data_IF_903103201175
#
_entry.id   IF_903103201175
#
_cell.length_a   1.000
_cell.length_b   1.000
_cell.length_c   1.000
_cell.angle_alpha   90.00
_cell.angle_beta   90.00
_cell.angle_gamma   90.00
#
_symmetry.space_group_name_H-M   'P 1'
#
loop_
_entity.id
_entity.type
_entity.pdbx_description
1 polymer ?
#
# COMPACT_ATOMS: atom_id res chain seq x y z
N UNK A 1 -5.78 33.00 -45.55
CA UNK A 1 -6.35 32.48 -44.15
C UNK A 1 -6.86 31.39 -43.63
N UNK A 2 -7.31 30.97 -44.72
CA UNK A 2 -8.36 29.59 -44.54
C UNK A 2 -7.11 28.59 -44.38
N UNK A 3 -6.04 27.93 -44.31
CA UNK A 3 -5.67 27.10 -44.18
C UNK A 3 -4.79 26.94 -42.89
N UNK A 4 -4.68 28.29 -42.26
CA UNK A 4 -3.89 28.23 -41.00
C UNK A 4 -4.24 27.76 -39.58
N UNK A 5 -5.79 27.72 -39.64
CA UNK A 5 -6.26 27.43 -38.61
C UNK A 5 -6.57 25.50 -38.58
N UNK A 6 -6.03 25.22 -39.82
CA UNK A 6 -6.48 23.60 -40.48
C UNK A 6 -5.35 23.04 -39.77
N UNK A 7 -4.11 23.55 -40.00
CA UNK A 7 -2.63 23.64 -39.59
C UNK A 7 -2.33 23.74 -37.85
N UNK A 8 -2.94 24.46 -37.10
CA UNK A 8 -3.22 24.51 -35.54
C UNK A 8 -4.17 23.57 -35.30
N UNK A 9 -5.27 22.91 -35.70
CA UNK A 9 -6.22 21.84 -35.34
C UNK A 9 -5.45 20.17 -35.83
N UNK A 10 -4.73 20.24 -37.10
CA UNK A 10 -3.83 19.05 -37.15
C UNK A 10 -2.34 19.03 -36.58
N UNK A 11 -1.91 20.22 -35.96
CA UNK A 11 -1.01 20.26 -34.78
C UNK A 11 -1.60 20.19 -33.39
N UNK A 12 -2.58 20.38 -33.18
CA UNK A 12 -3.51 20.21 -31.48
C UNK A 12 -3.86 18.67 -31.61
N UNK A 13 -4.17 17.92 -32.81
CA UNK A 13 -4.41 16.50 -32.47
C UNK A 13 -3.30 15.42 -32.51
N UNK A 14 -1.87 15.90 -32.62
CA UNK A 14 -1.08 15.37 -32.58
C UNK A 14 -0.03 15.35 -30.80
N UNK A 15 -0.87 15.68 -30.25
CA UNK A 15 -0.42 16.27 -28.35
C UNK A 15 -1.37 15.15 -28.03
N UNK A 16 -2.45 14.32 -28.53
CA UNK A 16 -2.75 13.14 -27.48
C UNK A 16 -2.29 12.07 -27.62
N UNK A 17 -1.03 12.20 -27.02
CA UNK A 17 -0.70 11.40 -26.60
C UNK A 17 -0.88 10.28 -25.97
N UNK A 18 -1.10 9.17 -26.78
CA UNK A 18 -1.71 7.61 -25.89
C UNK A 18 -0.21 7.30 -24.20
N UNK A 19 -1.28 7.87 -22.95
CA UNK A 19 -0.39 7.12 -21.89
C UNK A 19 -0.61 5.98 -22.01
N UNK A 20 0.68 5.60 -22.19
CA UNK A 20 0.71 3.86 -21.70
C UNK A 20 1.03 3.97 -20.57
N UNK A 21 -0.50 3.08 -19.61
CA UNK A 21 -0.77 2.94 -18.69
C UNK A 21 0.41 1.73 -17.87
N UNK A 22 1.29 2.15 -17.78
CA UNK A 22 2.26 0.72 -16.83
C UNK A 22 1.82 0.11 -16.35
N UNK A 23 1.72 -1.37 -15.93
CA UNK A 23 1.07 -2.07 -14.76
C UNK A 23 2.02 -1.49 -13.48
N UNK A 24 1.39 -1.03 -12.28
CA UNK A 24 1.61 -0.40 -11.58
C UNK A 24 1.29 -1.04 -10.40
N UNK A 25 2.25 -1.55 -9.52
CA UNK A 25 2.31 -2.51 -8.42
C UNK A 25 1.00 -2.52 -7.30
N UNK A 26 0.12 -3.28 -6.86
CA UNK A 26 -1.08 -2.92 -6.34
C UNK A 26 -1.02 -2.36 -5.24
N UNK A 27 -1.65 -1.06 -4.85
CA UNK A 27 -1.81 -0.42 -3.54
C UNK A 27 -2.99 -1.48 -2.85
N UNK A 28 -3.10 -1.09 -1.83
CA UNK A 28 -3.97 -2.40 -0.87
C UNK A 28 -4.90 -0.99 -0.02
N UNK A 29 -6.06 -1.32 -0.38
CA UNK A 29 -7.13 -0.43 -0.08
C UNK A 29 -6.89 -0.01 1.38
N UNK A 30 -6.84 -1.08 2.43
CA UNK A 30 -6.38 -0.86 3.70
C UNK A 30 -5.09 -0.35 4.44
N UNK A 31 -4.26 0.84 3.34
CA UNK A 31 -2.97 0.93 3.70
C UNK A 31 -2.55 1.21 5.00
N UNK A 32 -3.85 2.00 5.35
CA UNK A 32 -3.54 2.23 6.64
C UNK A 32 -3.58 1.55 7.98
N UNK A 33 -4.02 0.31 7.72
CA UNK A 33 -4.18 -1.25 8.78
C UNK A 33 -2.86 -1.48 8.93
N UNK A 34 -2.03 -1.61 7.57
CA UNK A 34 -0.64 -1.86 7.23
C UNK A 34 0.60 -0.96 6.63
N UNK A 35 0.63 -0.11 7.45
CA UNK A 35 1.58 1.07 6.92
C UNK A 35 3.30 0.95 6.73
N UNK A 36 3.63 -0.15 8.04
CA UNK A 36 4.78 -0.69 7.94
C UNK A 36 5.25 -1.03 6.76
N UNK A 37 4.59 -1.90 6.03
CA UNK A 37 4.90 -2.28 4.39
C UNK A 37 5.48 -1.06 3.74
N UNK A 38 4.42 -0.23 3.91
CA UNK A 38 5.65 0.89 2.72
C UNK A 38 6.14 2.54 3.67
N UNK A 39 6.07 2.31 5.01
CA UNK A 39 6.69 3.08 5.39
C UNK A 39 7.21 2.63 6.93
N UNK A 40 8.81 2.30 7.47
CA UNK A 40 9.33 1.58 8.22
C UNK A 40 8.84 2.70 9.30
N UNK A 41 8.83 4.04 9.29
CA UNK A 41 8.43 4.86 10.60
C UNK A 41 7.47 4.40 11.05
N UNK A 42 6.34 3.68 10.45
CA UNK A 42 5.23 3.58 11.10
C UNK A 42 5.42 2.01 12.14
N UNK A 43 6.30 1.57 12.08
CA UNK A 43 6.48 0.18 13.08
C UNK A 43 6.50 0.85 14.63
N UNK A 44 5.77 0.34 15.30
CA UNK A 44 6.03 0.50 16.67
C UNK A 44 5.00 1.84 16.91
N UNK A 45 4.33 2.63 15.88
CA UNK A 45 3.81 3.71 15.99
C UNK A 45 2.10 3.37 16.44
N UNK A 46 1.69 2.64 16.34
CA UNK A 46 0.58 2.46 16.61
C UNK A 46 0.32 1.00 17.51
N UNK A 47 1.16 0.91 18.46
CA UNK A 47 1.72 -0.09 19.43
C UNK A 47 1.86 -1.71 18.91
N UNK A 48 1.73 -2.58 19.82
CA UNK A 48 2.33 -3.84 19.37
C UNK A 48 1.01 -4.67 18.41
N UNK A 49 1.22 -4.68 17.13
CA UNK A 49 0.28 -5.04 16.09
C UNK A 49 0.62 -6.66 14.90
N UNK A 50 -0.28 -6.97 14.93
CA UNK A 50 -0.28 -8.30 14.08
C UNK A 50 -0.84 -8.33 12.87
N UNK A 51 -1.30 -8.20 11.73
CA UNK A 51 -1.48 -7.56 10.13
C UNK A 51 -1.62 -8.98 9.30
N UNK A 52 -2.86 -9.23 8.96
CA UNK A 52 -2.83 -10.03 7.40
C UNK A 52 -3.54 -9.47 6.21
N UNK A 53 -3.04 -9.27 5.11
CA UNK A 53 -4.01 -8.81 4.09
C UNK A 53 -3.88 -9.49 3.18
N UNK A 54 -5.43 -9.51 2.86
CA UNK A 54 -5.45 -10.73 1.18
C UNK A 54 -6.72 -9.44 0.46
N UNK A 55 -5.48 -9.64 -1.00
CA UNK A 55 -6.21 -8.84 -1.98
C UNK A 55 -6.67 -9.56 -3.06
N UNK A 56 -7.80 -9.54 -3.91
CA UNK A 56 -7.90 -10.54 -5.48
C UNK A 56 -8.50 -9.37 -6.26
N UNK A 57 -7.78 -9.35 -7.57
CA UNK A 57 -8.14 -8.16 -7.97
C UNK A 57 -8.60 -8.77 -9.42
N UNK A 58 -9.65 -7.90 -10.12
CA UNK A 58 -10.38 -8.90 -11.65
C UNK A 58 -11.29 -9.92 -10.73
N UNK A 59 -12.41 -10.33 -10.60
CA UNK A 59 -12.94 -10.77 -9.83
C UNK A 59 -13.28 -11.67 -10.91
N UNK A 60 -13.62 -13.03 -10.77
CA UNK A 60 -14.23 -13.97 -11.83
C UNK A 60 -12.88 -14.06 -13.28
N UNK A 61 -12.24 -13.87 -12.71
CA UNK A 61 -10.64 -14.07 -13.84
C UNK A 61 -10.05 -15.22 -13.79
N UNK A 62 -9.65 -15.78 -14.64
CA UNK A 62 -8.55 -16.94 -13.76
C UNK A 62 -7.06 -16.17 -13.83
N UNK A 63 -6.43 -16.56 -12.74
CA UNK A 63 -4.86 -15.90 -12.77
C UNK A 63 -4.77 -14.92 -12.53
N UNK A 64 -6.63 -14.31 -12.24
CA UNK A 64 -5.91 -12.41 -11.58
C UNK A 64 -5.05 -12.54 -10.58
N UNK A 65 -5.09 -10.83 -10.53
CA UNK A 65 -3.93 -10.65 -9.34
C UNK A 65 -4.20 -10.75 -8.00
N UNK A 66 -3.49 -11.71 -7.32
CA UNK A 66 -3.59 -11.65 -6.11
C UNK A 66 -2.30 -11.32 -4.82
N UNK A 67 -2.74 -10.59 -4.14
CA UNK A 67 -1.61 -10.36 -3.37
C UNK A 67 -2.25 -10.77 -1.81
N UNK A 68 -1.12 -10.94 -0.95
CA UNK A 68 -1.26 -11.41 0.39
C UNK A 68 0.41 -10.63 1.27
N UNK A 69 -0.36 -10.27 2.57
CA UNK A 69 0.29 -9.29 3.30
C UNK A 69 0.37 -9.82 4.10
N UNK A 70 1.75 -10.02 5.12
CA UNK A 70 1.85 -10.15 6.58
C UNK A 70 2.80 -9.00 7.12
N UNK A 71 2.43 -8.17 8.58
CA UNK A 71 3.09 -8.02 9.69
C UNK A 71 3.07 -8.25 10.90
N UNK A 72 4.56 -8.03 11.59
CA UNK A 72 4.04 -7.76 12.76
C UNK A 72 5.25 -6.07 13.48
N UNK A 73 4.62 -6.14 14.06
CA UNK A 73 5.26 -4.48 14.84
C UNK A 73 5.61 -4.75 16.18
N UNK A 74 6.19 -4.61 16.73
CA UNK A 74 6.53 -4.67 18.52
C UNK A 74 6.04 -3.47 19.06
N UNK A 75 5.44 -3.78 19.91
CA UNK A 75 5.63 -2.25 20.71
C UNK A 75 6.71 -1.45 21.20
N UNK A 76 6.82 -0.01 21.28
CA UNK A 76 7.44 0.89 21.83
C UNK A 76 8.58 0.62 22.75
N UNK A 77 9.76 0.34 22.96
CA UNK A 77 10.41 0.27 23.88
C UNK A 77 11.62 1.08 24.18
N UNK A 78 12.18 1.65 24.87
CA UNK A 78 12.92 2.52 24.82
C UNK A 78 13.29 3.95 23.77
N UNK A 79 12.17 4.03 22.69
CA UNK A 79 12.14 4.96 21.96
C UNK A 79 12.47 4.27 20.83
N UNK A 80 12.35 2.43 20.54
CA UNK A 80 12.81 1.71 19.39
C UNK A 80 11.47 0.80 19.05
N UNK A 81 11.15 0.50 17.89
CA UNK A 81 10.40 -0.79 17.63
C UNK A 81 11.09 -1.57 16.52
N UNK A 82 10.93 -2.91 16.67
CA UNK A 82 11.15 -3.72 15.73
C UNK A 82 9.75 -3.75 14.70
N UNK A 83 9.95 -4.55 13.69
CA UNK A 83 8.48 -4.50 12.68
C UNK A 83 9.33 -5.82 11.63
N UNK A 84 8.88 -6.62 11.36
CA UNK A 84 8.47 -8.02 10.25
C UNK A 84 7.65 -8.03 8.87
N UNK A 85 7.78 -7.72 8.00
CA UNK A 85 6.89 -7.83 6.98
C UNK A 85 6.92 -8.73 5.91
N UNK A 86 6.06 -9.45 5.02
CA UNK A 86 5.90 -10.04 3.86
C UNK A 86 4.86 -10.05 3.49
N UNK A 87 5.41 -9.62 1.68
CA UNK A 87 3.91 -9.50 1.14
C UNK A 87 4.44 -10.83 -0.23
N UNK A 88 3.95 -11.50 -0.48
CA UNK A 88 3.43 -11.80 -1.60
C UNK A 88 2.74 -11.54 -2.80
N UNK A 89 3.12 -11.30 -4.15
CA UNK A 89 2.58 -10.80 -5.28
C UNK A 89 2.20 -11.58 -6.38
N UNK A 90 1.32 -12.25 -6.74
CA UNK A 90 1.27 -13.36 -7.75
C UNK A 90 -0.13 -12.42 -9.07
N UNK A 91 0.90 -12.26 -10.02
CA UNK A 91 0.30 -12.11 -11.29
C UNK A 91 0.52 -13.03 -12.75
N UNK A 92 0.00 -13.70 -12.69
CA UNK A 92 -0.60 -14.74 -13.51
C UNK A 92 0.58 -15.83 -14.01
N UNK A 93 1.44 -15.62 -14.19
CA UNK A 93 3.27 -16.49 -14.15
C UNK A 93 3.96 -15.92 -13.42
N UNK A 94 3.91 -14.34 -13.06
CA UNK A 94 4.84 -13.81 -11.97
C UNK A 94 5.12 -13.81 -10.73
N UNK A 95 5.40 -14.33 -9.83
CA UNK A 95 5.53 -14.86 -8.42
C UNK A 95 6.37 -13.44 -7.96
N UNK A 96 6.28 -12.27 -6.96
CA UNK A 96 7.36 -11.70 -6.29
C UNK A 96 7.35 -12.08 -4.50
N UNK A 97 7.82 -12.20 -4.27
CA UNK A 97 7.80 -12.29 -2.72
C UNK A 97 8.69 -10.73 -2.14
N UNK A 98 8.27 -10.08 -1.28
CA UNK A 98 9.04 -9.49 -0.37
C UNK A 98 9.07 -9.48 1.22
N UNK A 99 10.29 -9.62 1.66
CA UNK A 99 10.55 -9.97 2.99
C UNK A 99 11.30 -9.00 3.92
N UNK A 100 11.08 -8.48 4.72
CA UNK A 100 11.83 -7.49 5.16
C UNK A 100 11.62 -7.13 6.91
N UNK A 101 13.37 -6.76 7.65
CA UNK A 101 12.83 -6.12 8.81
C UNK A 101 12.66 -4.70 8.95
N UNK A 102 12.23 -3.89 10.00
CA UNK A 102 12.10 -3.01 10.23
C UNK A 102 12.58 -2.41 11.68
N UNK A 103 13.13 -1.11 11.80
CA UNK A 103 13.69 -0.49 12.57
C UNK A 103 13.13 0.96 12.89
N UNK A 104 12.70 1.28 13.96
CA UNK A 104 12.17 2.77 14.10
C UNK A 104 12.20 3.32 15.17
N UNK A 105 12.97 4.69 15.40
CA UNK A 105 13.10 5.15 16.54
C UNK A 105 12.29 6.63 16.70
N UNK A 106 11.32 6.68 17.88
CA UNK A 106 10.75 7.85 18.05
C UNK A 106 11.52 9.13 18.78
N UNK A 107 11.65 10.30 18.26
CA UNK A 107 11.78 11.31 18.62
C UNK A 107 10.57 12.45 19.13
N UNK A 108 10.75 12.55 20.18
CA UNK A 108 9.49 13.29 21.47
C UNK A 108 9.77 14.75 20.91
N UNK A 109 9.31 15.50 20.07
CA UNK A 109 9.41 16.81 19.83
C UNK A 109 8.53 17.61 20.85
N UNK A 110 7.53 18.02 20.99
CA UNK A 110 6.35 18.45 21.84
C UNK A 110 5.78 17.67 22.27
N UNK A 111 5.09 17.89 23.50
CA UNK A 111 3.69 17.09 23.88
C UNK A 111 2.93 16.81 23.25
N UNK A 112 2.71 15.30 22.60
CA UNK A 112 1.73 15.03 21.73
C UNK A 112 2.19 15.22 20.67
N UNK A 113 3.55 15.76 20.08
CA UNK A 113 3.72 15.46 18.85
C UNK A 113 5.41 14.38 18.70
N UNK A 114 5.30 13.45 17.89
CA UNK A 114 6.36 12.78 17.68
C UNK A 114 6.74 12.83 16.01
N UNK A 115 8.23 12.43 16.28
CA UNK A 115 8.67 12.35 14.87
C UNK A 115 9.45 10.40 15.21
N UNK A 116 9.14 9.81 14.17
CA UNK A 116 9.41 8.80 14.09
C UNK A 116 10.24 8.27 13.05
N UNK A 117 11.66 7.60 12.94
CA UNK A 117 12.44 7.61 11.79
C UNK A 117 12.92 6.48 11.38
N UNK A 118 12.53 5.71 10.52
CA UNK A 118 12.64 4.30 10.17
C UNK A 118 13.19 3.73 9.21
N UNK A 119 14.38 2.54 9.55
CA UNK A 119 15.16 2.23 8.51
C UNK A 119 14.42 1.19 8.27
N UNK A 120 14.62 0.44 6.88
CA UNK A 120 13.79 -1.10 6.09
C UNK A 120 15.17 -2.00 5.36
N UNK A 121 15.63 -3.31 5.89
CA UNK A 121 16.19 -4.45 5.15
C UNK A 121 15.45 -5.59 4.87
N UNK A 122 15.62 -5.98 3.63
CA UNK A 122 15.20 -7.14 3.61
C UNK A 122 15.48 -7.42 1.97
N UNK A 123 14.86 -8.32 1.47
CA UNK A 123 15.25 -9.11 0.20
C UNK A 123 13.59 -9.24 -0.77
N UNK A 124 13.54 -8.69 -2.32
CA UNK A 124 12.61 -9.24 -2.98
C UNK A 124 13.06 -10.46 -3.94
N UNK A 125 12.23 -11.49 -3.49
CA UNK A 125 12.29 -12.75 -4.30
C UNK A 125 11.19 -12.86 -5.63
N UNK A 126 12.04 -13.12 -6.96
CA UNK A 126 11.00 -12.88 -8.45
C UNK A 126 11.42 -14.50 -8.84
N UNK A 127 9.79 -14.86 -8.90
CA UNK A 127 10.31 -16.30 -9.72
C UNK A 127 8.85 -16.15 -10.80
N UNK A 128 9.12 -16.82 -11.95
CA UNK A 128 8.47 -16.95 -13.53
C UNK A 128 8.04 -18.37 -13.46
N UNK A 129 6.88 -18.83 -13.81
CA UNK A 129 6.35 -20.29 -14.42
C UNK A 129 6.23 -20.33 -15.58
N UNK A 130 7.54 -20.91 -15.85
CA UNK A 130 7.99 -20.91 -16.92
C UNK A 130 7.05 -21.90 -17.92
N UNK A 131 6.39 -22.66 -16.97
CA UNK A 131 5.68 -24.20 -17.21
C UNK A 131 4.89 -23.58 -17.47
N UNK A 132 3.44 -22.72 -16.68
CA UNK A 132 2.65 -22.38 -17.46
C UNK A 132 2.54 -21.35 -18.10
N UNK A 133 3.52 -21.12 -18.72
CA UNK A 133 4.19 -19.86 -19.98
C UNK A 133 4.15 -20.85 -20.93
N UNK A 134 4.47 -21.61 -21.11
CA UNK A 134 5.11 -22.99 -22.08
C UNK A 134 3.61 -23.34 -22.70
N UNK A 135 2.62 -23.55 -21.74
CA UNK A 135 1.89 -24.55 -21.82
C UNK A 135 0.86 -23.27 -23.04
N UNK A 136 0.53 -21.96 -22.52
CA UNK A 136 -0.28 -20.96 -22.87
C UNK A 136 0.15 -20.51 -24.73
N UNK A 137 1.90 -20.67 -25.02
CA UNK A 137 2.32 -19.97 -25.96
C UNK A 137 2.42 -21.60 -27.14
N UNK A 138 2.45 -22.50 -26.18
CA UNK A 138 2.39 -24.18 -27.31
C UNK A 138 3.44 -24.22 -27.88
N UNK A 139 4.68 -23.26 -27.44
CA UNK A 139 5.94 -22.95 -27.96
C UNK A 139 6.86 -23.05 -26.67
N UNK A 140 8.04 -23.80 -26.90
CA UNK A 140 9.39 -23.66 -25.80
C UNK A 140 9.88 -22.52 -26.20
N UNK A 141 9.96 -21.50 -25.57
CA UNK A 141 10.57 -20.35 -25.77
C UNK A 141 11.85 -20.28 -25.36
N UNK A 142 13.09 -20.55 -25.93
CA UNK A 142 14.45 -21.46 -25.42
C UNK A 142 15.19 -20.00 -24.97
N UNK A 143 14.20 -18.71 -25.57
CA UNK A 143 15.15 -17.71 -24.65
C UNK A 143 14.29 -16.86 -23.55
N UNK A 144 13.68 -17.93 -22.76
CA UNK A 144 12.93 -17.40 -21.72
C UNK A 144 13.57 -19.08 -20.64
N UNK A 145 14.26 -19.88 -20.82
CA UNK A 145 14.84 -20.86 -20.32
C UNK A 145 15.64 -20.66 -19.43
N UNK A 146 16.08 -19.73 -19.17
CA UNK A 146 17.17 -19.38 -18.28
C UNK A 146 16.74 -18.03 -16.74
N UNK A 147 15.51 -17.82 -16.98
CA UNK A 147 15.07 -16.05 -16.00
C UNK A 147 14.12 -17.14 -15.15
N UNK A 148 14.53 -17.66 -14.39
CA UNK A 148 13.03 -18.60 -13.45
C UNK A 148 12.93 -17.78 -11.98
N UNK A 149 14.11 -17.27 -11.44
CA UNK A 149 14.28 -16.85 -9.96
C UNK A 149 15.77 -15.93 -9.70
N UNK A 150 15.17 -15.00 -9.29
CA UNK A 150 16.62 -14.36 -9.12
C UNK A 150 16.11 -13.43 -7.66
N UNK A 151 16.69 -13.04 -6.66
CA UNK A 151 16.87 -12.49 -5.78
C UNK A 151 17.51 -10.79 -5.90
N UNK A 152 17.04 -9.79 -4.79
CA UNK A 152 17.66 -8.40 -4.66
C UNK A 152 17.45 -8.26 -3.11
N UNK A 153 18.23 -7.35 -3.20
CA UNK A 153 18.39 -6.92 -1.72
C UNK A 153 17.77 -5.63 -1.54
N UNK A 154 17.02 -5.54 -0.56
CA UNK A 154 15.94 -4.49 -0.08
C UNK A 154 16.65 -3.57 0.98
N UNK A 155 16.73 -1.98 0.69
CA UNK A 155 16.86 -1.39 1.77
C UNK A 155 15.96 -0.18 1.63
N UNK A 156 15.24 0.43 2.43
CA UNK A 156 14.47 1.15 2.73
C UNK A 156 14.59 2.33 4.16
N UNK A 157 14.04 3.75 3.31
CA UNK A 157 13.65 4.35 4.55
C UNK A 157 12.67 5.24 4.69
N UNK A 158 12.31 5.54 5.52
CA UNK A 158 11.13 6.92 5.75
C UNK A 158 11.32 7.46 7.12
N UNK A 159 10.02 8.80 7.20
CA UNK A 159 10.07 9.45 8.36
C UNK A 159 7.94 9.76 8.68
N UNK A 160 7.62 9.94 9.39
CA UNK A 160 6.62 9.61 10.15
C UNK A 160 6.34 10.87 11.47
N UNK A 161 6.28 11.69 11.15
CA UNK A 161 5.22 12.97 11.85
C UNK A 161 3.96 12.90 12.46
N UNK A 162 3.98 12.26 13.68
CA UNK A 162 2.57 11.82 14.29
C UNK A 162 2.32 12.98 15.63
N UNK A 163 0.88 13.39 15.65
CA UNK A 163 0.23 14.26 16.69
C UNK A 163 -0.69 13.64 17.40
N UNK A 164 -1.51 14.08 18.01
CA UNK A 164 -2.61 13.30 18.78
C UNK A 164 -3.74 12.81 17.52
N UNK A 165 -4.14 13.60 16.25
CA UNK A 165 -5.08 13.65 15.33
C UNK A 165 -4.20 13.74 14.01
N UNK A 166 -3.57 13.63 13.67
CA UNK A 166 -2.54 13.70 11.99
C UNK A 166 -1.16 13.41 12.48
N UNK A 167 -1.25 12.44 11.22
CA UNK A 167 -0.42 12.39 10.65
C UNK A 167 0.19 12.38 9.49
N UNK A 168 1.67 12.73 9.31
CA UNK A 168 2.57 13.19 7.97
C UNK A 168 3.59 12.03 7.94
N UNK A 169 3.68 11.32 6.85
CA UNK A 169 4.24 10.21 6.63
C UNK A 169 5.08 10.36 5.46
N UNK A 170 6.48 10.03 5.05
CA UNK A 170 7.35 10.10 3.66
C UNK A 170 7.96 9.13 4.26
N UNK A 171 8.32 8.20 2.73
CA UNK A 171 9.07 6.61 2.84
C UNK A 171 9.81 6.41 1.43
N UNK A 172 11.12 6.16 0.96
CA UNK A 172 11.04 4.92 -0.09
C UNK A 172 11.29 3.98 0.59
N UNK A 173 10.49 2.69 0.53
CA UNK A 173 10.34 1.34 0.68
C UNK A 173 11.72 0.48 0.25
N UNK A 174 11.76 0.84 -0.92
CA UNK A 174 13.25 0.21 -1.42
C UNK A 174 13.90 1.71 -2.34
N UNK A 175 14.94 2.10 -1.85
CA UNK A 175 15.88 2.86 -2.65
C UNK A 175 16.63 2.41 -3.77
N UNK A 176 17.12 0.74 -4.12
CA UNK A 176 17.90 0.22 -4.22
C UNK A 176 17.01 0.00 -5.65
N UNK A 177 17.84 0.42 -7.09
CA UNK A 177 17.52 0.34 -8.13
C UNK A 177 18.11 -1.67 -8.44
N UNK A 178 16.69 -1.91 -8.24
CA UNK A 178 16.75 -3.77 -8.65
C UNK A 178 16.64 -3.85 -10.10
N UNK A 179 17.65 -4.96 -10.24
CA UNK A 179 17.57 -5.24 -12.04
C UNK A 179 16.80 -6.99 -12.03
N UNK A 180 15.57 -6.93 -12.77
CA UNK A 180 14.45 -7.76 -12.66
C UNK A 180 15.06 -8.80 -13.65
N UNK A 181 16.06 -8.65 -14.37
CA UNK A 181 16.54 -9.65 -15.28
C UNK A 181 18.16 -9.99 -15.49
N UNK A 182 18.97 -11.01 -15.27
CA UNK A 182 20.16 -11.11 -15.55
C UNK A 182 20.00 -11.43 -16.88
N UNK A 183 21.44 -10.83 -17.43
CA UNK A 183 21.77 -11.60 -18.98
C UNK A 183 22.24 -12.39 -18.58
N UNK A 184 21.82 -14.06 -19.41
CA UNK A 184 22.72 -15.53 -19.53
C UNK A 184 22.45 -15.61 -21.01
N UNK A 185 23.32 -15.43 -21.45
CA UNK A 185 23.77 -16.22 -23.05
C UNK A 185 23.40 -15.49 -23.92
N UNK A 186 23.75 -14.01 -24.10
CA UNK A 186 23.22 -13.33 -25.17
C UNK A 186 21.92 -12.61 -25.51
N UNK A 187 20.45 -12.97 -24.16
CA UNK A 187 19.43 -11.87 -24.34
C UNK A 187 19.42 -11.21 -23.87
N UNK A 188 19.55 -9.89 -23.61
CA UNK A 188 19.73 -8.87 -22.50
C UNK A 188 18.10 -7.77 -22.66
N UNK A 189 17.01 -8.61 -21.79
CA UNK A 189 15.99 -8.54 -20.97
C UNK A 189 16.27 -7.15 -19.69
N UNK A 190 16.79 -5.98 -19.60
CA UNK A 190 16.29 -4.94 -18.62
C UNK A 190 15.73 -4.55 -17.84
N UNK A 191 14.76 -4.94 -17.29
CA UNK A 191 13.73 -4.13 -17.02
C UNK A 191 14.37 -3.73 -15.13
N UNK A 192 14.44 -2.81 -15.01
CA UNK A 192 14.76 -2.28 -13.78
C UNK A 192 13.39 -1.34 -12.79
N UNK A 193 13.86 -2.19 -11.85
CA UNK A 193 12.56 -1.53 -10.27
C UNK A 193 13.27 -0.43 -10.02
N UNK A 194 12.56 0.73 -10.18
CA UNK A 194 12.73 1.87 -9.96
C UNK A 194 12.37 2.58 -8.16
N UNK A 195 12.93 3.40 -8.13
CA UNK A 195 12.37 3.49 -6.05
C UNK A 195 11.20 4.05 -6.34
N UNK A 196 10.31 3.71 -5.22
CA UNK A 196 9.18 4.32 -4.96
C UNK A 196 8.90 5.10 -3.90
N UNK A 197 8.51 6.72 -4.27
CA UNK A 197 7.99 7.37 -3.24
C UNK A 197 6.60 7.68 -2.71
N UNK A 198 6.64 7.61 -1.32
CA UNK A 198 5.47 7.76 -0.92
C UNK A 198 5.16 8.45 0.18
N UNK A 199 4.43 9.56 -0.20
CA UNK A 199 3.93 11.07 0.85
C UNK A 199 2.29 10.18 1.58
N UNK A 200 2.04 10.04 2.86
CA UNK A 200 1.03 9.85 3.29
C UNK A 200 0.35 11.02 4.35
N UNK A 201 -0.75 11.03 4.54
CA UNK A 201 -1.19 12.39 5.40
C UNK A 201 -2.74 11.73 6.02
N UNK A 202 -3.22 12.11 7.18
CA UNK A 202 -4.59 11.87 7.64
C UNK A 202 -4.83 12.73 9.11
N UNK A 203 -6.04 13.22 9.50
CA UNK A 203 -6.34 13.43 10.27
C UNK A 203 -7.51 12.89 10.98
N UNK A 204 -8.12 13.57 12.43
CA UNK A 204 -9.19 12.71 12.64
C UNK A 204 -10.09 13.66 13.76
N UNK A 205 -10.87 14.23 13.04
CA UNK A 205 -12.05 15.31 13.23
C UNK A 205 -13.17 14.84 14.09
N UNK A 206 -13.66 15.09 15.60
CA UNK A 206 -14.57 14.37 16.19
C UNK A 206 -16.09 15.66 16.29
N UNK A 207 -16.91 14.64 15.07
CA UNK A 207 -17.74 15.08 14.78
C UNK A 207 -19.28 15.13 15.57
N UNK A 208 -19.35 14.28 16.77
CA UNK A 208 -20.18 14.28 17.89
C UNK A 208 -19.35 13.19 18.70
N UNK A 209 -19.96 13.26 20.08
CA UNK A 209 -19.64 12.35 20.73
C UNK A 209 -19.51 10.55 20.24
N UNK A 210 -18.97 10.60 19.81
CA UNK A 210 -18.76 8.88 19.17
C UNK A 210 -18.51 8.91 17.93
N UNK A 211 -18.17 9.86 17.10
CA UNK A 211 -18.73 9.96 16.07
C UNK A 211 -16.99 10.50 15.24
N UNK A 212 -16.56 10.10 14.24
CA UNK A 212 -15.03 10.84 13.88
C UNK A 212 -15.13 10.72 12.12
N UNK A 213 -14.76 11.79 11.95
CA UNK A 213 -14.81 11.94 10.54
C UNK A 213 -12.59 11.50 9.99
N UNK A 214 -12.80 10.24 9.34
CA UNK A 214 -10.97 10.49 9.31
C UNK A 214 -10.78 10.20 7.89
N UNK A 215 -10.19 11.69 7.35
CA UNK A 215 -9.51 11.50 5.43
C UNK A 215 -8.18 11.16 5.75
N UNK A 216 -7.80 10.72 4.77
CA UNK A 216 -6.36 9.67 4.73
C UNK A 216 -6.08 10.32 3.12
N UNK A 217 -5.39 10.68 2.75
CA UNK A 217 -4.49 10.68 1.64
C UNK A 217 -3.36 9.71 1.36
N UNK A 218 -3.04 8.81 0.45
CA UNK A 218 -1.60 8.34 -0.20
C UNK A 218 -1.06 8.58 -1.73
N UNK A 219 -0.21 9.51 -1.57
CA UNK A 219 0.51 9.62 -2.90
C UNK A 219 1.87 8.77 -3.37
N UNK A 220 1.74 8.53 -4.39
CA UNK A 220 3.07 7.51 -4.96
C UNK A 220 3.54 7.84 -6.25
N UNK A 221 4.70 8.21 -6.48
CA UNK A 221 5.43 8.43 -7.37
C UNK A 221 6.65 7.34 -8.00
N UNK A 222 7.01 7.16 -9.18
CA UNK A 222 7.54 6.31 -9.82
C UNK A 222 8.08 6.74 -10.66
N UNK A 223 9.71 7.18 -10.95
CA UNK A 223 10.02 7.57 -12.25
C UNK A 223 9.54 6.66 -13.41
N UNK A 224 9.31 7.86 -14.41
CA UNK A 224 8.39 6.81 -15.37
C UNK A 224 7.08 5.98 -15.54
N UNK A 225 6.70 6.74 -14.45
CA UNK A 225 5.31 5.88 -14.23
C UNK A 225 3.99 6.85 -13.89
N UNK A 226 2.73 6.95 -14.18
CA UNK A 226 2.29 7.68 -13.92
C UNK A 226 2.28 7.77 -11.86
N UNK A 227 1.86 8.76 -11.45
CA UNK A 227 1.81 9.31 -10.20
C UNK A 227 0.35 8.27 -9.74
N UNK A 228 0.45 8.37 -8.71
CA UNK A 228 -0.68 7.70 -7.70
C UNK A 228 -1.34 8.25 -6.78
N UNK A 229 -2.47 9.03 -6.72
CA UNK A 229 -3.34 9.32 -5.61
C UNK A 229 -4.66 8.78 -5.30
N UNK A 230 -4.37 8.30 -3.80
CA UNK A 230 -5.18 7.73 -3.10
C UNK A 230 -5.60 8.61 -1.98
N UNK A 231 -7.18 8.72 -1.99
CA UNK A 231 -7.80 9.43 -1.21
C UNK A 231 -8.92 8.80 -0.31
N UNK A 232 -9.40 8.14 0.78
CA UNK A 232 -10.04 7.54 1.36
C UNK A 232 -10.54 8.83 2.51
N UNK A 233 -11.81 8.59 2.97
CA UNK A 233 -12.81 9.71 3.91
C UNK A 233 -13.34 8.18 4.57
N UNK A 234 -13.56 8.01 6.19
CA UNK A 234 -13.75 6.86 6.69
C UNK A 234 -14.61 7.96 8.01
N UNK A 235 -15.53 7.42 8.23
CA UNK A 235 -16.80 7.31 9.81
C UNK A 235 -16.20 6.35 10.52
N UNK A 236 -15.66 7.06 11.56
CA UNK A 236 -15.37 5.65 12.92
C UNK A 236 -16.62 6.29 13.57
N UNK A 237 -17.71 5.00 14.42
CA UNK A 237 -18.80 5.12 15.27
C UNK A 237 -18.30 4.55 16.15
N UNK A 238 -17.78 4.94 17.34
CA UNK A 238 -17.55 4.71 18.98
C UNK A 238 -16.33 3.93 18.88
N UNK A 239 -14.86 4.01 18.06
CA UNK A 239 -14.37 3.42 17.79
C UNK A 239 -14.39 2.06 17.85
N UNK A 240 -15.55 1.58 17.07
CA UNK A 240 -16.43 0.12 17.11
C UNK A 240 -15.96 -0.33 15.45
N UNK A 241 -16.58 0.72 14.51
CA UNK A 241 -17.12 0.34 13.45
C UNK A 241 -16.27 1.84 12.56
N UNK A 242 -15.55 1.32 11.65
CA UNK A 242 -15.49 2.06 10.40
C UNK A 242 -16.02 2.18 9.01
N UNK A 243 -16.60 2.64 8.42
CA UNK A 243 -17.38 3.02 6.78
C UNK A 243 -16.25 3.82 5.99
N UNK A 244 -16.38 3.38 5.55
CA UNK A 244 -15.26 4.67 4.60
C UNK A 244 -15.97 4.36 2.99
N UNK A 245 -15.33 5.27 1.96
CA UNK A 245 -15.29 5.65 0.65
C UNK A 245 -13.66 6.15 0.27
N UNK A 246 -13.30 5.35 -0.82
CA UNK A 246 -12.20 6.02 -1.23
C UNK A 246 -12.36 6.02 -2.76
N UNK A 247 -11.04 7.22 -3.26
CA UNK A 247 -11.32 7.29 -4.82
C UNK A 247 -9.67 7.40 -5.01
N UNK A 248 -8.90 6.82 -6.37
CA UNK A 248 -7.66 6.67 -6.76
C UNK A 248 -7.90 7.38 -8.24
N UNK A 249 -6.60 8.10 -8.55
CA UNK A 249 -6.74 8.60 -10.05
C UNK A 249 -6.10 7.64 -10.71
N UNK A 250 -6.60 6.32 -10.26
CA UNK A 250 -6.23 4.82 -11.67
C UNK A 250 -7.72 4.32 -11.54
N UNK A 251 -8.45 5.63 -11.67
CA UNK A 251 -10.10 5.17 -12.16
C UNK A 251 -10.49 4.27 -11.26
N UNK A 252 -10.39 4.01 -10.20
CA UNK A 252 -11.58 3.25 -8.78
C UNK A 252 -11.74 3.98 -8.03
N UNK A 253 -13.33 3.95 -7.88
CA UNK A 253 -13.89 4.21 -6.27
C UNK A 253 -13.82 2.88 -5.61
N UNK A 254 -14.13 3.22 -4.43
CA UNK A 254 -13.98 2.12 -2.95
C UNK A 254 -14.47 2.11 -2.12
N UNK A 255 -15.28 1.04 -1.59
CA UNK A 255 -15.92 1.02 -0.57
C UNK A 255 -15.32 0.37 0.64
N UNK A 256 -15.22 0.90 1.95
CA UNK A 256 -14.85 -0.18 2.91
C UNK A 256 -15.82 -0.03 4.25
N UNK A 257 -15.38 -1.55 4.65
CA UNK A 257 -15.86 -1.37 6.32
C UNK A 257 -14.80 -2.46 7.35
N UNK A 258 -14.38 -1.70 8.32
CA UNK A 258 -13.45 -2.55 9.22
C UNK A 258 -14.21 -2.28 10.77
N UNK A 259 -14.28 -3.45 11.59
CA UNK A 259 -14.63 -3.73 12.56
C UNK A 259 -13.69 -3.76 13.72
N UNK A 260 -13.95 -3.03 14.68
CA UNK A 260 -12.85 -2.92 15.78
C UNK A 260 -13.25 -3.80 16.64
N UNK A 261 -13.14 -5.11 17.29
CA UNK A 261 -13.99 -6.11 18.12
C UNK A 261 -13.29 -5.69 19.13
N UNK A 262 -13.86 -5.77 20.61
CA UNK A 262 -13.48 -5.87 21.65
C UNK A 262 -12.68 -7.01 22.55
N UNK A 263 -12.03 -8.13 21.58
CA UNK A 263 -10.93 -8.45 21.97
C UNK A 263 -9.18 -8.65 21.31
N UNK A 264 -9.71 -7.30 20.55
CA UNK A 264 -8.17 -6.82 19.88
C UNK A 264 -8.21 -7.78 18.82
N UNK A 265 -9.19 -7.90 18.15
CA UNK A 265 -9.19 -8.48 16.94
C UNK A 265 -10.10 -7.51 16.19
N UNK A 266 -9.42 -7.36 14.58
CA UNK A 266 -10.37 -6.28 13.76
C UNK A 266 -10.66 -6.85 12.66
N UNK A 267 -11.49 -6.57 11.53
CA UNK A 267 -11.63 -7.18 10.65
C UNK A 267 -11.61 -6.29 9.65
N UNK A 268 -11.67 -6.42 8.38
CA UNK A 268 -11.84 -5.37 7.56
C UNK A 268 -11.68 -6.09 6.00
N UNK A 269 -13.49 -5.73 5.25
CA UNK A 269 -13.80 -5.99 4.18
C UNK A 269 -14.06 -4.73 3.41
N UNK A 270 -12.74 -4.48 2.43
CA UNK A 270 -13.40 -3.61 1.41
C UNK A 270 -13.31 -4.18 -0.55
N UNK A 271 -13.94 -3.50 -1.06
CA UNK A 271 -13.99 -3.17 -2.72
C UNK A 271 -13.99 -2.26 -3.21
N UNK A 272 -13.40 -2.58 -4.87
CA UNK A 272 -13.04 -1.58 -5.76
C UNK A 272 -13.57 -2.00 -6.70
N UNK A 273 -14.67 -0.59 -7.17
CA UNK A 273 -15.32 -0.54 -8.45
C UNK A 273 -14.60 0.01 -9.53
N UNK A 274 -13.84 -0.93 -10.63
CA UNK A 274 -13.40 -0.05 -11.97
C UNK A 274 -14.19 0.85 -12.85
N UNK A 275 -13.79 1.73 -12.94
CA UNK A 275 -14.70 2.75 -13.63
C UNK A 275 -13.97 3.27 -15.04
N UNK A 276 -13.13 1.92 -15.58
CA UNK A 276 -12.87 1.75 -16.95
C UNK A 276 -14.38 2.22 -17.74
N UNK A 277 -13.82 3.03 -19.07
CA UNK A 277 -15.00 3.36 -20.04
C UNK A 277 -15.08 1.94 -20.79
N UNK A 278 -15.99 1.87 -21.24
CA UNK A 278 -16.28 0.18 -21.89
C UNK A 278 -16.05 -0.09 -23.47
N UNK A 279 -14.25 -0.32 -23.59
CA UNK A 279 -13.80 -0.46 -25.01
C UNK A 279 -13.40 -1.73 -23.87
N UNK A 280 -12.62 -1.85 -22.93
CA UNK A 280 -12.32 -3.25 -22.14
C UNK A 280 -13.15 -4.34 -21.67
N UNK A 281 -13.48 -5.51 -22.03
CA UNK A 281 -14.38 -5.77 -21.55
C UNK A 281 -14.33 -6.32 -20.47
N UNK A 282 -13.35 -6.09 -19.30
CA UNK A 282 -12.58 -6.86 -18.23
C UNK A 282 -13.40 -5.75 -17.39
N UNK A 283 -14.84 -6.02 -16.35
CA UNK A 283 -14.91 -5.24 -15.06
C UNK A 283 -14.08 -5.70 -14.11
N UNK A 284 -12.84 -4.84 -13.80
CA UNK A 284 -12.00 -5.06 -12.87
C UNK A 284 -12.14 -4.72 -11.24
N UNK A 285 -13.46 -5.60 -11.15
CA UNK A 285 -13.78 -5.49 -9.58
C UNK A 285 -12.50 -5.65 -8.09
N UNK A 286 -12.41 -5.55 -7.41
CA UNK A 286 -11.30 -6.26 -6.57
C UNK A 286 -12.01 -5.91 -5.13
N UNK A 287 -11.32 -6.89 -4.46
CA UNK A 287 -12.09 -7.53 -3.21
C UNK A 287 -10.57 -7.91 -2.30
N UNK A 288 -10.79 -6.47 -1.19
CA UNK A 288 -9.68 -7.26 0.15
C UNK A 288 -10.53 -7.09 1.62
N UNK A 289 -9.42 -8.33 1.79
CA UNK A 289 -9.93 -8.19 3.55
C UNK A 289 -8.72 -8.22 4.73
N UNK A 290 -8.51 -7.74 5.67
CA UNK A 290 -7.77 -7.27 6.57
C UNK A 290 -7.74 -7.85 7.90
N UNK A 291 -7.39 -8.79 8.40
CA UNK A 291 -7.31 -9.34 9.54
C UNK A 291 -6.16 -8.38 10.48
N UNK A 292 -6.76 -8.36 11.44
CA UNK A 292 -5.46 -7.38 12.53
C UNK A 292 -5.63 -7.21 14.33
N UNK A 293 -4.34 -8.46 15.04
CA UNK A 293 -4.70 -8.24 16.18
C UNK A 293 -3.80 -7.41 16.90
N UNK A 294 -4.30 -6.88 17.18
CA UNK A 294 -3.88 -5.68 19.00
C UNK A 294 -3.10 -6.08 20.18
N UNK A 295 -1.90 -6.29 20.41
CA UNK A 295 -1.63 -7.20 21.66
C UNK A 295 -2.09 -5.95 22.78
N UNK A 296 -1.78 -5.05 22.94
CA UNK A 296 -1.51 -4.01 23.87
C UNK A 296 -3.17 -3.57 24.24
N UNK A 297 -3.77 -3.95 25.09
CA UNK A 297 -4.94 -3.49 25.99
C UNK A 297 -5.11 -2.17 25.49
N UNK A 298 -6.72 -1.61 24.83
CA UNK A 298 -7.07 -0.49 24.77
C UNK A 298 -7.03 -0.45 26.35
N UNK A 299 -6.32 0.61 26.97
CA UNK A 299 -6.53 1.51 28.40
C UNK A 299 -7.59 2.37 27.75
N UNK A 300 -9.24 2.02 28.28
CA UNK A 300 -9.58 2.98 28.72
C UNK A 300 -9.12 3.99 29.34
N UNK A 301 -9.29 5.16 28.32
CA UNK A 301 -9.17 6.12 29.45
C UNK A 301 -9.75 6.66 30.46
N UNK A 302 -8.96 6.40 32.00
CA UNK A 302 -10.07 6.57 33.28
C UNK A 302 -10.87 7.64 33.16
N UNK A 303 -11.87 7.57 33.42
CA UNK A 303 -12.78 8.34 33.46
C UNK A 303 -12.73 8.67 35.30
N UNK A 304 -12.01 10.02 35.72
CA UNK A 304 -11.12 10.17 36.56
C UNK A 304 -12.45 10.51 37.54
N UNK A 305 -13.23 9.82 38.03
CA UNK A 305 -14.75 10.32 39.04
C UNK A 305 -13.28 11.09 40.64
N UNK A 306 -13.93 12.35 39.87
CA UNK A 306 -13.67 13.41 40.90
C UNK A 306 -14.31 12.96 42.07
N UNK A 307 -14.33 11.95 42.93
CA UNK A 307 -14.82 12.45 44.23
C UNK A 307 -15.37 13.27 44.95
N UNK A 308 -16.14 14.34 44.52
CA UNK A 308 -16.12 15.37 45.33
C UNK A 308 -16.44 15.26 46.71
N UNK A 309 -15.37 15.07 47.46
CA UNK A 309 -15.86 15.17 49.15
C UNK A 309 -15.99 16.46 49.65
N UNK A 310 -17.62 16.46 50.28
CA UNK A 310 -18.25 17.38 50.99
C UNK A 310 -18.02 16.94 52.26
N UNK A 311 -17.10 17.78 53.20
CA UNK A 311 -17.41 18.39 53.94
C UNK A 311 -17.87 20.07 54.31
#
# INVERSE_FOLDING_TARGET
MKNIYTYILLLGFTFIGFTAKAQQQANFLFFESNMSIINPAFTGSQGQLFGLQYRTAWMGVEDAPRVASFSYNTSEKKNTSWGFNFTSDRVYVENQGVVSADYSYKLKLSEGTNLYLGIKAGANYNNIDTDRLNRITSESNASLAGITNYMNPLIGAGALLKSKNTFLGFSVPNILNSKRFKDQQGVQSTATDKPHLYMSGGTSFGLSSGLSLRPVLLYRMVADAPNQLTALAKLDFKDRVEIGAGMSNNDYISALLFLKGASNLDLGIGYEFGQRTSSTALRENTMEFVVRYRFDKVTKAETTKKEVKTE
#
